data_IF_914076547980
#
_entry.id   IF_914076547980
#
_cell.length_a   1.000
_cell.length_b   1.000
_cell.length_c   1.000
_cell.angle_alpha   90.00
_cell.angle_beta   90.00
_cell.angle_gamma   90.00
#
_symmetry.space_group_name_H-M   'P 1'
#
loop_
_entity.id
_entity.type
_entity.pdbx_description
1 polymer ?
#
# COMPACT_ATOMS: atom_id res chain seq x y z
N UNK A 1 -73.99 4.10 -32.53
CA UNK A 1 -73.26 5.17 -32.23
C UNK A 1 -72.34 4.33 -31.13
N UNK A 2 -71.02 4.34 -31.32
CA UNK A 2 -70.35 3.63 -30.47
C UNK A 2 -68.97 4.92 -30.12
N UNK A 3 -68.88 4.51 -28.61
CA UNK A 3 -68.28 5.95 -28.32
C UNK A 3 -66.94 5.34 -27.98
N UNK A 4 -66.02 5.42 -28.79
CA UNK A 4 -64.43 4.86 -28.28
C UNK A 4 -63.84 5.36 -27.38
N UNK A 5 -63.64 5.28 -25.86
CA UNK A 5 -63.04 6.07 -25.36
C UNK A 5 -61.64 5.61 -25.27
N UNK A 6 -60.55 6.74 -25.32
CA UNK A 6 -59.17 7.01 -25.16
C UNK A 6 -58.60 6.81 -23.92
N UNK A 7 -57.84 5.32 -23.62
CA UNK A 7 -56.93 5.37 -22.79
C UNK A 7 -55.50 5.81 -22.57
N UNK A 8 -55.49 6.85 -22.13
CA UNK A 8 -54.49 7.60 -21.79
C UNK A 8 -53.11 7.17 -20.87
N UNK A 9 -52.61 6.23 -21.32
CA UNK A 9 -51.22 5.60 -20.29
C UNK A 9 -50.26 6.48 -20.26
N UNK A 10 -50.23 7.16 -18.55
CA UNK A 10 -49.38 7.92 -18.31
C UNK A 10 -47.88 6.98 -17.97
N UNK A 11 -47.52 6.52 -18.87
CA UNK A 11 -45.90 5.90 -18.55
C UNK A 11 -44.61 6.84 -17.77
N UNK A 12 -45.49 6.86 -16.10
CA UNK A 12 -44.14 7.67 -15.27
C UNK A 12 -42.67 6.89 -15.33
N UNK A 13 -42.24 7.47 -15.63
CA UNK A 13 -40.33 7.40 -15.56
C UNK A 13 -40.03 7.53 -14.38
N UNK A 14 -39.77 6.43 -13.52
CA UNK A 14 -39.05 6.35 -12.16
C UNK A 14 -37.76 6.87 -12.84
N UNK A 15 -36.47 7.67 -12.58
CA UNK A 15 -35.21 8.09 -12.43
C UNK A 15 -35.30 7.26 -11.51
N UNK A 16 -34.37 6.22 -11.13
CA UNK A 16 -33.86 5.46 -9.75
C UNK A 16 -32.48 6.21 -10.08
N UNK A 17 -32.15 7.22 -9.17
CA UNK A 17 -31.21 8.24 -8.71
C UNK A 17 -30.04 6.97 -8.00
N UNK A 18 -29.38 6.06 -8.91
CA UNK A 18 -28.22 5.10 -8.08
C UNK A 18 -27.45 5.48 -7.41
N UNK A 19 -27.90 5.45 -6.51
CA UNK A 19 -26.34 5.81 -5.05
C UNK A 19 -25.12 5.17 -5.06
N UNK A 20 -24.50 5.39 -6.10
CA UNK A 20 -23.32 5.05 -5.86
C UNK A 20 -21.95 5.03 -4.57
N UNK A 21 -22.79 3.89 -3.97
CA UNK A 21 -21.91 3.86 -2.75
C UNK A 21 -20.48 3.82 -2.81
N UNK A 22 -19.86 4.56 -2.43
CA UNK A 22 -18.10 4.24 -2.57
C UNK A 22 -18.21 3.00 -1.77
N UNK A 23 -17.22 2.32 -2.09
CA UNK A 23 -17.07 1.18 -1.77
C UNK A 23 -15.93 1.54 -0.48
N UNK A 24 -16.45 1.02 0.75
CA UNK A 24 -15.79 1.04 1.86
C UNK A 24 -14.24 0.78 2.08
N UNK A 25 -13.32 1.56 3.19
CA UNK A 25 -12.01 1.29 2.56
C UNK A 25 -11.55 0.01 2.97
N UNK A 26 -10.93 -0.83 2.93
CA UNK A 26 -10.29 -2.16 2.88
C UNK A 26 -8.90 -2.28 3.25
N UNK A 27 -8.73 -3.18 4.61
CA UNK A 27 -7.21 -3.33 5.37
C UNK A 27 -6.58 -4.83 3.90
N UNK A 28 -6.04 -4.89 3.50
CA UNK A 28 -5.20 -6.27 3.29
C UNK A 28 -3.93 -6.72 4.27
N UNK A 29 -4.08 -7.31 4.64
CA UNK A 29 -3.64 -8.40 5.77
C UNK A 29 -2.01 -8.49 5.04
N UNK A 30 -1.11 -8.89 6.07
CA UNK A 30 0.29 -9.15 5.79
C UNK A 30 0.31 -10.75 5.01
N UNK A 31 0.93 -11.24 4.00
CA UNK A 31 0.91 -12.66 3.79
C UNK A 31 1.86 -13.44 4.49
N UNK A 32 0.82 -14.60 4.81
CA UNK A 32 0.90 -15.42 5.71
C UNK A 32 2.14 -16.16 5.72
N UNK A 33 2.87 -16.87 6.69
CA UNK A 33 3.94 -17.37 6.46
C UNK A 33 3.73 -18.90 5.45
N UNK A 34 5.42 -19.02 4.63
CA UNK A 34 5.11 -20.64 4.35
C UNK A 34 4.13 -20.41 3.29
N UNK A 35 3.90 -19.52 2.46
CA UNK A 35 3.37 -19.72 0.77
C UNK A 35 4.23 -19.21 0.14
N UNK A 36 5.34 -18.41 0.52
CA UNK A 36 6.38 -17.44 -0.70
C UNK A 36 7.95 -18.02 -0.18
N UNK A 37 8.89 -18.03 -1.52
CA UNK A 37 10.17 -17.98 -1.30
C UNK A 37 10.78 -16.88 -0.15
N UNK A 38 9.97 -16.13 0.11
CA UNK A 38 10.53 -14.64 1.10
C UNK A 38 9.19 -14.12 1.02
N UNK A 39 9.18 -12.88 2.05
CA UNK A 39 7.92 -11.69 1.79
C UNK A 39 8.29 -10.61 1.07
N UNK A 40 7.34 -10.06 0.74
CA UNK A 40 7.40 -8.46 -0.26
C UNK A 40 7.68 -7.83 0.80
N UNK A 41 8.55 -7.09 0.36
CA UNK A 41 8.51 -5.51 0.96
C UNK A 41 8.47 -4.74 0.34
N UNK A 42 8.09 -3.25 0.85
CA UNK A 42 8.16 -2.08 -0.11
C UNK A 42 8.87 -0.94 0.47
N UNK A 43 9.51 -0.38 -0.54
CA UNK A 43 10.40 0.54 -0.30
C UNK A 43 9.50 2.20 0.07
N UNK A 44 10.22 2.80 1.02
CA UNK A 44 9.56 3.66 1.58
C UNK A 44 9.89 5.42 1.42
N UNK A 45 11.18 5.39 0.57
CA UNK A 45 11.98 6.17 -0.13
C UNK A 45 12.01 6.45 -1.46
N UNK A 46 12.30 7.66 -1.73
CA UNK A 46 12.16 8.36 -3.46
C UNK A 46 13.68 7.55 -3.82
N UNK A 47 14.53 6.63 -3.25
CA UNK A 47 15.98 6.13 -4.02
C UNK A 47 16.13 5.63 -2.82
N UNK A 48 16.49 4.45 -3.38
CA UNK A 48 17.27 3.29 -2.18
C UNK A 48 18.14 2.24 -3.28
N UNK A 49 19.19 2.56 -3.02
CA UNK A 49 20.09 1.81 -3.65
C UNK A 49 20.61 0.48 -3.07
N UNK A 50 20.36 -0.78 -4.56
CA UNK A 50 20.44 -2.13 -4.29
C UNK A 50 21.86 -2.26 -4.21
N UNK A 51 22.36 -3.47 -3.47
CA UNK A 51 24.29 -3.35 -3.24
C UNK A 51 24.55 -4.35 -3.39
N UNK A 52 26.05 -4.64 -3.88
CA UNK A 52 26.38 -5.64 -3.74
C UNK A 52 26.86 -6.36 -2.53
N UNK A 53 27.26 -5.60 -1.29
CA UNK A 53 27.66 -5.90 0.09
C UNK A 53 26.72 -4.89 0.98
N UNK A 54 26.37 -5.51 2.40
CA UNK A 54 25.87 -4.83 3.21
C UNK A 54 26.69 -3.43 3.31
N UNK A 55 26.78 -2.80 2.90
CA UNK A 55 27.72 -1.22 3.26
C UNK A 55 27.21 -0.47 2.32
N UNK A 56 27.16 1.04 2.79
CA UNK A 56 27.15 1.81 2.03
C UNK A 56 27.97 2.43 0.92
N UNK A 57 29.13 1.99 0.79
CA UNK A 57 30.52 2.09 0.44
C UNK A 57 30.54 0.63 -0.81
N UNK A 58 29.73 -0.12 -0.47
CA UNK A 58 29.76 -0.72 -1.80
C UNK A 58 29.12 -0.60 -2.94
N UNK A 59 29.68 -1.67 -4.03
CA UNK A 59 29.22 -1.19 -5.57
C UNK A 59 27.49 -1.02 -5.59
N UNK A 60 27.10 -0.13 -6.15
CA UNK A 60 25.42 -0.41 -6.58
C UNK A 60 24.99 -1.18 -7.81
N UNK A 61 24.49 -2.18 -7.43
CA UNK A 61 23.77 -2.28 -8.41
C UNK A 61 22.60 -1.93 -9.41
N UNK A 62 21.46 -1.06 -8.58
CA UNK A 62 20.56 -0.92 -9.12
C UNK A 62 19.94 0.32 -8.55
N UNK A 63 19.04 1.35 -8.45
CA UNK A 63 18.49 2.56 -7.79
C UNK A 63 16.91 1.77 -7.82
N UNK A 64 16.64 1.96 -6.44
CA UNK A 64 15.06 1.27 -6.19
C UNK A 64 14.40 2.35 -5.92
N UNK A 65 12.89 2.79 -6.17
CA UNK A 65 12.02 3.80 -6.22
C UNK A 65 10.86 3.59 -4.92
N UNK A 66 10.33 4.57 -4.60
CA UNK A 66 8.74 4.40 -3.48
C UNK A 66 8.09 3.65 -4.62
N UNK A 67 7.83 2.47 -3.63
CA UNK A 67 6.53 2.28 -3.98
C UNK A 67 7.06 0.85 -4.58
N UNK A 68 8.70 0.48 -5.32
CA UNK A 68 9.10 -0.81 -5.56
C UNK A 68 8.68 -1.69 -4.78
N UNK A 69 8.68 -2.93 -5.19
CA UNK A 69 8.24 -4.17 -4.07
C UNK A 69 9.63 -5.11 -4.59
N UNK A 70 10.38 -5.30 -3.64
CA UNK A 70 11.17 -6.55 -3.60
C UNK A 70 10.99 -7.42 -2.88
N UNK A 71 11.56 -8.42 -2.87
CA UNK A 71 11.21 -9.87 -2.26
C UNK A 71 12.49 -9.90 -1.05
N UNK A 72 12.32 -10.35 0.22
CA UNK A 72 13.44 -10.35 1.49
C UNK A 72 13.47 -11.64 1.14
N UNK A 73 14.59 -12.46 0.99
CA UNK A 73 14.99 -13.57 0.73
C UNK A 73 15.18 -14.51 2.00
N UNK A 74 15.33 -15.60 2.51
CA UNK A 74 15.91 -16.45 3.23
C UNK A 74 15.26 -16.24 5.23
N UNK A 75 14.01 -16.22 4.48
CA UNK A 75 13.06 -15.73 5.80
C UNK A 75 11.62 -16.67 5.55
N UNK A 76 11.39 -17.81 6.21
CA UNK A 76 10.31 -18.62 6.35
C UNK A 76 9.65 -17.14 7.87
N UNK A 77 10.21 -16.26 8.19
CA UNK A 77 9.98 -15.22 9.14
C UNK A 77 10.18 -13.78 8.83
N UNK A 78 9.72 -12.67 8.68
CA UNK A 78 10.59 -11.47 8.61
C UNK A 78 11.52 -11.29 9.42
N UNK A 79 11.53 -12.27 10.85
CA UNK A 79 12.56 -11.75 11.92
C UNK A 79 13.96 -12.65 11.76
N UNK A 80 13.25 -13.89 10.28
CA UNK A 80 14.56 -15.03 9.89
C UNK A 80 15.13 -13.98 8.57
N UNK A 81 14.88 -12.98 7.94
CA UNK A 81 15.82 -12.16 6.78
C UNK A 81 17.01 -12.10 7.26
N UNK A 82 17.47 -12.40 5.72
CA UNK A 82 19.06 -12.23 6.12
C UNK A 82 19.49 -10.91 6.59
N UNK A 83 19.76 -10.58 7.61
CA UNK A 83 20.51 -9.12 8.09
C UNK A 83 21.96 -9.08 8.53
N UNK A 84 22.59 -7.94 8.06
CA UNK A 84 23.90 -8.05 8.45
C UNK A 84 24.09 -6.04 7.83
N UNK A 85 24.61 -5.43 8.93
CA UNK A 85 24.94 -3.93 9.25
C UNK A 85 23.66 -3.16 9.00
N UNK A 86 22.46 -3.63 9.25
CA UNK A 86 21.32 -2.60 9.33
C UNK A 86 20.91 -2.66 7.53
N UNK A 87 21.34 -3.97 6.96
CA UNK A 87 21.05 -4.42 5.58
C UNK A 87 20.31 -6.08 5.33
N UNK A 88 19.24 -5.79 4.81
CA UNK A 88 18.77 -6.89 4.41
C UNK A 88 18.83 -7.53 2.84
N UNK A 89 19.31 -8.66 3.08
CA UNK A 89 19.12 -9.28 1.41
C UNK A 89 17.80 -9.65 0.36
N UNK A 90 17.89 -9.02 -0.63
CA UNK A 90 16.77 -8.94 -1.55
C UNK A 90 16.81 -9.12 -2.74
N UNK A 91 15.85 -9.93 -3.33
CA UNK A 91 15.69 -10.02 -4.74
C UNK A 91 14.27 -9.25 -5.49
N UNK A 92 14.45 -9.03 -6.80
CA UNK A 92 14.04 -8.10 -7.51
C UNK A 92 12.75 -8.90 -8.63
N UNK A 93 12.56 -10.04 -8.48
CA UNK A 93 11.83 -11.08 -8.83
C UNK A 93 12.12 -12.24 -8.68
N UNK A 94 10.87 -13.68 -8.82
CA UNK A 94 11.00 -14.46 -9.09
C UNK A 94 11.88 -16.09 -9.82
N UNK A 95 12.69 -14.80 -10.58
CA UNK A 95 13.66 -15.79 -10.85
C UNK A 95 15.16 -16.01 -10.86
N UNK A 96 15.89 -16.70 -11.39
CA UNK A 96 17.33 -17.27 -11.14
C UNK A 96 17.98 -16.11 -10.96
N UNK A 97 17.54 -15.69 -12.82
CA UNK A 97 18.02 -14.07 -12.90
C UNK A 97 17.73 -12.48 -12.67
N UNK A 98 17.12 -13.35 -11.54
CA UNK A 98 16.69 -11.52 -11.06
C UNK A 98 17.75 -10.82 -10.04
N UNK A 99 18.07 -10.23 -10.60
CA UNK A 99 18.89 -8.87 -9.55
C UNK A 99 18.34 -9.10 -8.06
N UNK A 100 19.99 -9.58 -7.40
CA UNK A 100 19.59 -9.10 -6.05
C UNK A 100 20.83 -8.66 -5.26
N UNK A 101 20.57 -8.49 -3.95
CA UNK A 101 21.37 -7.75 -3.23
C UNK A 101 21.01 -7.29 -2.04
N UNK A 102 21.65 -5.87 -1.56
CA UNK A 102 21.70 -6.09 -0.05
C UNK A 102 21.01 -4.15 -0.24
N UNK A 103 19.80 -3.93 0.37
CA UNK A 103 19.40 -2.78 0.97
C UNK A 103 19.48 -2.34 1.98
N UNK A 104 19.20 -0.90 2.29
CA UNK A 104 19.18 -0.66 4.15
C UNK A 104 17.80 -0.62 4.72
N UNK A 105 17.88 -1.58 5.59
CA UNK A 105 16.45 -2.02 6.33
C UNK A 105 15.55 -0.84 6.62
N UNK A 106 16.03 -0.07 7.05
CA UNK A 106 15.54 1.51 7.77
C UNK A 106 14.49 2.56 6.90
N UNK A 107 15.10 2.02 5.36
CA UNK A 107 13.91 2.66 4.33
C UNK A 107 12.82 1.84 3.63
N UNK A 108 12.63 0.67 4.13
CA UNK A 108 11.56 -0.79 3.75
C UNK A 108 10.66 -0.88 4.59
N UNK A 109 9.30 -1.33 4.50
CA UNK A 109 8.54 -2.31 5.36
C UNK A 109 8.35 -3.71 4.65
N UNK A 110 8.44 -4.59 5.64
CA UNK A 110 8.73 -6.27 5.09
C UNK A 110 7.39 -6.75 5.64
N UNK A 111 6.74 -7.16 4.75
CA UNK A 111 5.39 -7.88 4.64
C UNK A 111 4.48 -6.95 5.63
N UNK A 112 4.15 -5.81 5.00
CA UNK A 112 3.16 -5.04 5.61
C UNK A 112 1.83 -5.12 5.37
N UNK A 113 1.14 -4.81 6.10
CA UNK A 113 -0.48 -4.79 6.01
C UNK A 113 -0.61 -3.55 4.96
N UNK A 114 -1.68 -3.51 4.13
CA UNK A 114 -2.37 -2.70 3.38
C UNK A 114 -3.38 -1.94 3.43
N UNK A 115 -3.76 -0.39 3.28
CA UNK A 115 -4.78 0.13 3.58
C UNK A 115 -4.82 0.47 2.04
N UNK A 116 -6.79 -0.18 1.85
CA UNK A 116 -6.99 0.81 0.59
C UNK A 116 -7.78 1.80 0.71
N UNK A 117 -7.35 2.45 0.12
CA UNK A 117 -8.63 4.55 0.84
C UNK A 117 -9.28 4.28 -0.12
N UNK A 118 -10.74 4.92 0.54
CA UNK A 118 -12.06 5.51 0.04
C UNK A 118 -11.70 6.60 -0.67
N UNK A 119 -12.68 7.17 -1.50
CA UNK A 119 -12.44 8.64 -2.00
C UNK A 119 -12.54 9.85 -0.92
N UNK A 120 -11.81 10.36 -1.49
CA UNK A 120 -10.97 11.42 -0.77
C UNK A 120 -10.86 10.75 0.75
N UNK A 121 -9.95 10.05 0.87
CA UNK A 121 -9.88 9.85 2.66
C UNK A 121 -8.65 10.84 2.64
N UNK A 122 -8.64 11.78 4.12
CA UNK A 122 -8.16 12.41 4.57
C UNK A 122 -6.50 12.07 5.30
N UNK A 123 -5.21 11.99 4.73
CA UNK A 123 -3.99 11.93 5.80
C UNK A 123 -4.13 13.32 6.47
N UNK A 124 -3.79 13.17 8.18
CA UNK A 124 -3.67 13.65 9.08
C UNK A 124 -1.95 14.29 9.29
N UNK A 125 -1.00 15.28 9.29
CA UNK A 125 0.16 15.29 10.06
C UNK A 125 0.82 14.72 11.37
N UNK A 126 -0.89 14.31 12.07
CA UNK A 126 -0.62 13.19 13.90
C UNK A 126 -2.05 12.86 13.90
N UNK A 127 -2.21 12.32 14.59
CA UNK A 127 -3.16 11.62 14.94
C UNK A 127 -4.39 12.19 15.91
N UNK A 128 -4.46 13.36 15.13
CA UNK A 128 -5.78 14.26 15.87
C UNK A 128 -6.44 14.97 14.22
N UNK A 129 -8.22 14.83 14.43
CA UNK A 129 -8.89 15.06 13.22
C UNK A 129 -8.86 16.98 13.30
N UNK A 130 -8.47 17.50 14.08
CA UNK A 130 -8.28 18.96 14.50
C UNK A 130 -6.55 19.26 13.52
N UNK A 131 -5.86 18.10 13.39
CA UNK A 131 -4.55 18.23 12.87
C UNK A 131 -4.83 18.78 11.16
N UNK A 132 -3.78 19.41 10.28
CA UNK A 132 -3.60 19.73 8.93
C UNK A 132 -3.55 18.33 8.16
N UNK A 133 -4.81 18.54 7.48
CA UNK A 133 -4.49 17.47 6.43
C UNK A 133 -3.34 17.85 5.24
N UNK A 134 -2.39 16.52 5.32
CA UNK A 134 -1.12 16.64 4.52
C UNK A 134 -1.60 15.83 3.03
N UNK A 135 -2.34 15.24 2.78
CA UNK A 135 -3.02 14.92 1.80
C UNK A 135 -4.50 14.46 1.99
N UNK A 136 -4.78 14.51 0.46
CA UNK A 136 -6.58 13.42 0.39
C UNK A 136 -5.91 12.09 -0.79
N UNK A 137 -6.69 11.02 -0.16
CA UNK A 137 -6.40 9.99 -1.12
C UNK A 137 -7.44 9.32 -2.10
N UNK A 138 -7.06 9.40 -3.22
CA UNK A 138 -8.03 8.59 -4.54
C UNK A 138 -8.45 7.53 -3.75
N UNK A 139 -9.28 7.18 -4.66
CA UNK A 139 -10.44 6.08 -4.22
C UNK A 139 -9.21 4.84 -4.49
N UNK A 140 -9.19 3.28 -4.14
CA UNK A 140 -8.20 2.39 -4.35
C UNK A 140 -6.45 2.91 -4.28
N UNK A 141 -6.33 4.06 -3.66
CA UNK A 141 -5.09 4.44 -3.64
C UNK A 141 -4.70 3.41 -2.75
N UNK A 142 -3.23 2.21 -2.70
CA UNK A 142 -2.99 1.87 -1.54
C UNK A 142 -1.38 1.82 -0.80
N UNK A 143 -1.31 2.22 0.45
CA UNK A 143 -0.46 2.79 1.21
C UNK A 143 -0.13 1.74 2.36
N UNK A 144 1.47 1.62 2.38
CA UNK A 144 1.76 0.42 2.93
C UNK A 144 1.80 1.11 4.96
N UNK A 145 0.57 0.37 5.79
CA UNK A 145 0.57 0.31 7.53
C UNK A 145 1.75 0.17 7.99
N UNK A 146 2.63 1.59 8.37
CA UNK A 146 3.61 0.92 9.39
C UNK A 146 3.87 0.97 10.64
N UNK A 147 2.33 1.10 11.20
CA UNK A 147 2.34 0.88 12.45
C UNK A 147 0.43 1.21 12.58
N UNK A 148 -0.05 0.23 13.71
CA UNK A 148 -1.67 0.75 14.17
C UNK A 148 -1.25 1.56 15.68
N UNK A 149 -1.78 2.70 15.97
CA UNK A 149 -2.05 3.22 17.44
C UNK A 149 -3.50 3.64 17.37
N UNK A 150 -4.24 2.88 18.13
CA UNK A 150 -5.70 3.42 18.99
C UNK A 150 -6.40 3.66 18.03
N UNK A 151 -6.95 4.60 17.81
CA UNK A 151 -8.07 4.48 16.58
C UNK A 151 -7.27 5.28 14.84
N UNK A 152 -6.26 4.50 14.89
CA UNK A 152 -5.52 5.15 14.14
C UNK A 152 -4.35 4.02 13.11
N UNK A 153 -4.16 4.57 11.94
CA UNK A 153 -3.28 3.90 11.49
C UNK A 153 -2.22 5.15 10.87
N UNK A 154 -0.84 4.62 11.08
CA UNK A 154 0.30 5.14 10.73
C UNK A 154 0.79 4.32 9.26
N UNK A 155 0.87 5.53 8.11
CA UNK A 155 0.75 5.19 6.99
C UNK A 155 1.92 6.03 6.36
N UNK A 156 3.07 5.32 5.14
CA UNK A 156 4.00 6.21 4.56
C UNK A 156 3.53 6.36 3.13
N UNK A 157 3.93 8.39 3.64
CA UNK A 157 3.94 8.72 2.34
C UNK A 157 5.24 9.48 1.81
N UNK A 158 5.80 8.74 0.76
CA UNK A 158 6.90 9.09 -0.19
C UNK A 158 8.52 9.66 0.92
N UNK A 159 8.43 8.86 1.84
CA UNK A 159 10.11 9.38 3.01
C UNK A 159 9.14 10.07 4.02
N UNK A 160 7.80 10.51 4.20
CA UNK A 160 7.18 11.08 5.36
C UNK A 160 6.16 10.15 6.02
N UNK A 161 5.66 9.83 6.78
CA UNK A 161 4.07 9.34 7.90
C UNK A 161 3.26 9.94 7.65
N UNK A 162 2.13 9.84 7.81
CA UNK A 162 1.01 10.58 7.76
C UNK A 162 0.05 9.18 8.85
N UNK A 163 -1.27 9.88 9.30
CA UNK A 163 -2.30 9.33 9.88
C UNK A 163 -3.75 9.48 8.96
N UNK A 164 -4.25 7.96 9.53
CA UNK A 164 -5.74 7.58 9.08
C UNK A 164 -6.79 7.17 10.05
N UNK A 165 -7.51 7.84 10.40
CA UNK A 165 -8.45 7.26 11.27
C UNK A 165 -9.29 6.20 10.51
N UNK A 166 -8.80 5.37 11.55
CA UNK A 166 -9.40 3.74 11.42
C UNK A 166 -11.48 3.93 11.52
#
# INVERSE_FOLDING_TARGET
MKKTGWLTILTALILTLGCVASAPAEIIPPCEPGQQIGYPAVVLCEKLTLREEPSTSSGAIRTLKYGDLPIVVGADQPAGAQTENGFVYVTLGDSEDSPCGWINADYIAINPAWYVAEKNTAVYAWNDTAAPKVALLDQDTRLPILKEEDDWYVISLRGATGWILK
#
